data_IF_885303152771
#
_entry.id   IF_885303152771
#
_cell.length_a   1.000
_cell.length_b   1.000
_cell.length_c   1.000
_cell.angle_alpha   90.00
_cell.angle_beta   90.00
_cell.angle_gamma   90.00
#
_symmetry.space_group_name_H-M   'P 1'
#
loop_
_entity.id
_entity.type
_entity.pdbx_description
1 polymer ?
#
# COMPACT_ATOMS: atom_id res chain seq x y z
N UNK A 1 -6.66 -12.49 10.71
CA UNK A 1 -5.28 -11.83 10.89
C UNK A 1 -4.88 -11.31 9.55
N UNK A 2 -5.16 -9.81 9.42
CA UNK A 2 -4.98 -9.29 8.00
C UNK A 2 -3.01 -9.10 7.68
N UNK A 3 -2.32 -9.37 6.65
CA UNK A 3 -0.95 -9.57 6.70
C UNK A 3 -0.28 -8.00 6.82
N UNK A 4 -0.87 -6.77 7.40
CA UNK A 4 -0.61 -5.10 7.62
C UNK A 4 -0.71 -5.27 9.67
N UNK A 5 -1.54 -6.11 10.09
CA UNK A 5 -2.24 -5.96 11.34
C UNK A 5 -0.77 -6.45 12.46
N UNK A 6 0.49 -7.31 11.60
CA UNK A 6 1.29 -7.20 12.26
C UNK A 6 2.28 -5.85 12.33
N UNK A 7 2.31 -5.29 11.85
CA UNK A 7 3.14 -3.99 11.88
C UNK A 7 2.47 -2.87 12.20
N UNK A 8 2.43 -1.95 13.34
CA UNK A 8 1.58 -0.54 13.77
C UNK A 8 1.70 0.11 12.70
N UNK A 9 3.11 0.63 12.47
CA UNK A 9 2.97 1.49 11.07
C UNK A 9 2.29 1.51 9.79
N UNK A 10 2.27 0.10 9.74
CA UNK A 10 1.90 -0.63 7.89
C UNK A 10 0.04 -0.33 8.21
N UNK A 11 -0.10 -1.04 9.29
CA UNK A 11 -1.61 -1.22 9.75
C UNK A 11 -2.22 0.60 10.25
N UNK A 12 -1.59 1.37 10.42
CA UNK A 12 -1.99 2.35 10.19
C UNK A 12 -2.13 3.29 9.26
N UNK A 13 -1.29 3.36 8.51
CA UNK A 13 -1.53 3.92 7.22
C UNK A 13 -2.79 3.03 6.47
N UNK A 14 -2.48 1.98 6.20
CA UNK A 14 -3.80 1.44 5.80
C UNK A 14 -5.22 1.63 6.30
N UNK A 15 -5.19 1.65 7.40
CA UNK A 15 -6.83 1.86 8.39
C UNK A 15 -6.72 3.73 7.99
N UNK A 16 -5.67 4.81 7.50
CA UNK A 16 -6.09 5.71 7.00
C UNK A 16 -6.36 6.60 5.79
N UNK A 17 -5.79 5.09 4.87
CA UNK A 17 -6.20 5.16 3.56
C UNK A 17 -7.67 4.73 3.43
N UNK A 18 -8.17 3.51 3.86
CA UNK A 18 -9.51 3.15 4.06
C UNK A 18 -9.93 3.71 4.26
N UNK A 19 -10.11 5.09 5.37
CA UNK A 19 -10.74 6.01 5.66
C UNK A 19 -11.11 6.66 4.98
N UNK A 20 -9.94 7.22 4.33
CA UNK A 20 -9.88 8.40 3.32
C UNK A 20 -11.19 8.01 1.98
N UNK A 21 -11.31 9.00 1.67
CA UNK A 21 -12.18 9.37 0.12
C UNK A 21 -11.68 8.78 -0.73
N UNK A 22 -12.48 8.09 -2.11
CA UNK A 22 -11.85 6.93 -3.18
C UNK A 22 -11.18 7.96 -3.99
N UNK A 23 -10.64 8.75 -3.71
CA UNK A 23 -9.69 9.62 -4.87
C UNK A 23 -8.21 9.96 -4.09
N UNK A 24 -8.44 10.21 -3.01
CA UNK A 24 -7.65 10.07 -1.60
C UNK A 24 -6.82 8.82 -1.65
N UNK A 25 -7.74 7.56 -1.25
CA UNK A 25 -7.23 6.53 -1.39
C UNK A 25 -6.44 5.98 -2.72
N UNK A 26 -6.53 6.54 -4.26
CA UNK A 26 -6.13 6.46 -4.94
C UNK A 26 -4.92 7.04 -5.25
N UNK A 27 -4.68 8.34 -4.74
CA UNK A 27 -3.54 9.45 -4.47
C UNK A 27 -2.57 8.37 -3.57
N UNK A 28 -2.92 8.25 -2.71
CA UNK A 28 -2.00 7.45 -1.92
C UNK A 28 -1.53 6.50 -2.22
N UNK A 29 -2.38 4.94 -3.10
CA UNK A 29 -1.96 3.97 -3.42
C UNK A 29 -0.77 4.57 -4.52
N UNK A 30 -1.04 5.27 -5.45
CA UNK A 30 0.01 5.77 -6.41
C UNK A 30 1.41 6.22 -5.97
N UNK A 31 1.21 7.39 -4.76
CA UNK A 31 1.99 7.25 -3.69
C UNK A 31 3.12 6.24 -3.10
N UNK A 32 2.49 4.82 -2.68
CA UNK A 32 3.04 3.92 -2.62
C UNK A 32 3.47 3.36 -3.11
N UNK A 33 3.26 3.38 -4.50
CA UNK A 33 3.76 2.38 -5.81
C UNK A 33 5.15 3.10 -6.11
N UNK A 34 4.94 4.19 -5.85
CA UNK A 34 6.15 5.08 -6.52
C UNK A 34 7.69 4.93 -5.35
N UNK A 35 6.96 5.60 -4.44
CA UNK A 35 7.91 5.01 -2.97
C UNK A 35 8.52 3.71 -3.51
N UNK A 36 7.30 2.43 -3.42
CA UNK A 36 8.53 0.97 -3.10
C UNK A 36 8.97 1.15 -4.32
N UNK A 37 9.24 1.38 -5.83
CA UNK A 37 9.90 1.42 -6.86
C UNK A 37 11.15 2.64 -6.77
N UNK A 38 11.33 3.64 -5.96
CA UNK A 38 12.61 4.16 -5.66
C UNK A 38 13.22 3.82 -4.20
N UNK A 39 12.74 2.56 -3.76
CA UNK A 39 13.64 2.36 -2.11
C UNK A 39 14.15 0.90 -2.78
N UNK A 40 12.79 -0.09 -3.56
CA UNK A 40 13.10 -1.19 -3.82
C UNK A 40 13.19 -1.43 -5.34
N UNK A 41 15.32 -1.79 -5.51
CA UNK A 41 15.48 -1.67 -6.77
C UNK A 41 15.37 -3.59 -6.70
N UNK A 42 15.17 -4.28 -6.44
CA UNK A 42 15.46 -5.76 -6.49
C UNK A 42 13.86 -6.20 -7.01
N UNK A 43 13.21 -5.39 -6.40
CA UNK A 43 11.57 -6.30 -7.26
C UNK A 43 11.26 -7.28 -7.36
N UNK A 44 12.11 -8.43 -7.18
CA UNK A 44 11.79 -9.63 -7.38
C UNK A 44 10.41 -10.08 -7.68
N UNK A 45 10.16 -9.86 -6.28
CA UNK A 45 8.56 -10.27 -5.89
C UNK A 45 7.58 -9.92 -7.21
N UNK A 46 7.51 -8.71 -7.81
CA UNK A 46 6.52 -8.42 -8.61
C UNK A 46 6.18 -9.16 -9.61
N UNK A 47 7.78 -9.54 -10.41
CA UNK A 47 7.32 -10.67 -11.32
C UNK A 47 6.11 -11.77 -11.59
N UNK A 48 6.05 -12.40 -9.66
CA UNK A 48 5.38 -13.37 -9.37
C UNK A 48 3.77 -12.65 -8.77
N UNK A 49 3.95 -11.43 -8.66
CA UNK A 49 2.85 -10.58 -8.17
C UNK A 49 1.49 -10.24 -9.31
N UNK A 50 2.19 -10.30 -10.72
CA UNK A 50 0.86 -10.13 -11.91
C UNK A 50 0.44 -11.65 -12.36
N UNK A 51 0.90 -12.79 -11.40
CA UNK A 51 -0.03 -13.64 -12.00
C UNK A 51 -0.84 -14.10 -11.26
N UNK A 52 -0.76 -13.95 -9.78
CA UNK A 52 -1.34 -14.40 -8.26
C UNK A 52 -2.68 -13.38 -8.58
N UNK A 53 -2.62 -12.24 -9.21
CA UNK A 53 -3.85 -11.34 -9.16
C UNK A 53 -4.94 -12.29 -10.19
N UNK A 54 -5.50 -13.21 -10.26
CA UNK A 54 -6.48 -13.97 -11.16
C UNK A 54 -7.30 -14.96 -10.66
N UNK A 55 -6.53 -15.08 -9.15
CA UNK A 55 -7.80 -15.67 -9.00
C UNK A 55 -8.28 -15.31 -7.23
N UNK A 56 -7.78 -14.15 -6.71
CA UNK A 56 -7.94 -13.53 -5.55
C UNK A 56 -9.11 -12.53 -5.80
N UNK A 57 -9.63 -12.54 -6.82
CA UNK A 57 -10.84 -11.85 -7.05
C UNK A 57 -12.07 -11.28 -5.76
N UNK A 58 -11.65 -10.23 -5.34
CA UNK A 58 -12.80 -10.01 -4.40
C UNK A 58 -12.96 -9.66 -3.18
N UNK A 59 -12.33 -10.11 -2.11
CA UNK A 59 -12.15 -10.94 -0.50
C UNK A 59 -12.26 -9.40 0.02
N UNK A 60 -11.63 -8.25 -0.32
CA UNK A 60 -10.69 -6.93 0.79
C UNK A 60 -11.26 -5.55 -0.13
N UNK A 61 -11.27 -4.64 0.91
CA UNK A 61 -12.45 -3.36 0.31
C UNK A 61 -11.07 -2.62 -0.46
N UNK A 62 -9.57 -2.72 -0.64
CA UNK A 62 -8.58 -2.68 -1.58
C UNK A 62 -8.62 -3.54 -3.08
N UNK A 63 -9.11 -4.36 -3.19
CA UNK A 63 -9.22 -5.32 -3.92
C UNK A 63 -10.15 -5.12 -5.04
N UNK A 64 -10.90 -4.27 -4.62
CA UNK A 64 -12.03 -3.38 -5.29
C UNK A 64 -11.47 -2.58 -6.31
N UNK A 65 -10.00 -2.32 -6.21
CA UNK A 65 -9.78 -0.87 -7.17
C UNK A 65 -8.22 -1.73 -7.00
N UNK A 66 -7.79 -1.55 -8.69
CA UNK A 66 -6.74 -1.91 -9.09
C UNK A 66 -5.46 -1.31 -8.94
N UNK A 67 -5.13 0.08 -8.80
CA UNK A 67 -4.40 0.33 -8.21
C UNK A 67 -4.09 0.66 -6.79
N UNK A 68 -4.84 -0.04 -6.03
CA UNK A 68 -4.92 0.03 -4.21
C UNK A 68 -4.46 -1.29 -4.13
N UNK A 69 -4.84 -2.36 -5.18
CA UNK A 69 -4.26 -3.56 -4.93
C UNK A 69 -3.17 -4.16 -5.23
N UNK A 70 -2.60 -3.09 -6.37
CA UNK A 70 -1.11 -3.60 -6.56
C UNK A 70 -0.46 -3.07 -5.48
N UNK A 71 -0.94 -1.36 -5.14
CA UNK A 71 0.36 -0.78 -4.17
C UNK A 71 0.06 -1.60 -3.18
N UNK A 72 -0.79 -2.21 -2.51
CA UNK A 72 -0.48 -2.83 -1.08
C UNK A 72 0.35 -4.08 -1.27
N UNK A 73 0.07 -4.92 -2.78
CA UNK A 73 0.73 -6.20 -3.05
C UNK A 73 2.23 -5.84 -3.14
N UNK A 74 2.69 -4.19 -3.79
CA UNK A 74 4.11 -4.03 -4.08
C UNK A 74 4.65 -3.78 -2.35
N UNK A 75 3.56 -3.12 -1.52
CA UNK A 75 4.18 -2.91 -0.02
C UNK A 75 4.37 -4.31 0.45
N UNK A 76 3.22 -5.01 0.06
CA UNK A 76 3.61 -6.45 1.19
C UNK A 76 4.87 -7.30 1.03
N UNK A 77 5.27 -7.19 -0.57
CA UNK A 77 6.21 -7.98 -1.00
C UNK A 77 7.45 -7.36 -0.67
N UNK A 78 7.73 -6.01 -0.27
CA UNK A 78 9.46 -5.49 -0.10
C UNK A 78 9.48 -5.24 1.17
N UNK A 79 11.09 -5.67 1.53
CA UNK A 79 11.38 -5.48 2.83
C UNK A 79 10.89 -5.03 3.83
N UNK A 80 11.18 -5.11 5.04
CA UNK A 80 10.02 -4.85 6.16
C UNK A 80 10.40 -3.18 6.92
N UNK A 81 11.51 -3.22 6.66
CA UNK A 81 11.80 -1.62 6.79
C UNK A 81 11.76 -0.71 5.68
N UNK A 82 11.73 -0.99 4.83
CA UNK A 82 10.96 -0.13 3.18
C UNK A 82 9.23 -0.37 3.25
N UNK A 83 8.57 -0.97 4.18
CA UNK A 83 7.90 -1.29 4.78
C UNK A 83 6.96 0.04 4.99
N UNK A 84 8.21 -0.17 6.15
CA UNK A 84 7.99 1.05 7.72
C UNK A 84 7.86 2.41 7.28
N UNK A 85 9.22 2.66 6.34
CA UNK A 85 9.21 3.89 5.84
C UNK A 85 8.29 4.01 5.05
N UNK A 86 8.01 3.72 3.91
CA UNK A 86 6.76 3.63 2.63
C UNK A 86 5.63 4.03 3.98
N UNK A 87 5.10 3.98 4.83
CA UNK A 87 4.20 3.67 5.64
C UNK A 87 3.88 4.53 6.06
N UNK A 88 5.11 5.13 7.19
CA UNK A 88 5.18 6.57 8.02
C UNK A 88 5.40 8.08 7.13
N UNK A 89 5.84 7.36 5.48
CA UNK A 89 6.01 8.80 4.45
C UNK A 89 4.23 8.67 3.80
N UNK A 90 3.98 7.82 3.81
CA UNK A 90 2.18 8.38 3.13
C UNK A 90 1.08 8.90 4.75
N UNK A 91 1.95 8.74 6.10
CA UNK A 91 1.34 8.96 6.91
C UNK A 91 1.39 10.76 7.11
N UNK A 92 2.86 10.76 7.28
CA UNK A 92 2.96 12.46 6.38
C UNK A 92 2.23 12.87 5.59
N UNK A 93 2.17 12.33 4.80
CA UNK A 93 1.38 13.14 3.69
C UNK A 93 -0.03 13.35 4.36
N UNK A 94 -0.80 12.47 4.62
CA UNK A 94 -2.27 12.00 4.94
C UNK A 94 -2.41 13.06 6.09
N UNK A 95 -1.40 13.39 7.34
CA UNK A 95 -1.51 14.22 8.01
C UNK A 95 -1.33 16.06 7.64
N UNK A 96 -0.36 16.25 6.45
CA UNK A 96 -0.42 17.19 6.06
C UNK A 96 -1.45 17.93 5.01
N UNK A 97 -2.14 16.91 4.27
CA UNK A 97 -3.63 17.24 3.85
C UNK A 97 -4.86 17.03 4.57
N UNK A 98 -5.11 16.93 5.71
CA UNK A 98 -5.85 16.75 7.45
C UNK A 98 -5.66 18.43 8.03
N UNK A 99 -4.47 18.36 7.66
CA UNK A 99 -4.57 20.22 8.41
C UNK A 99 -4.57 21.27 7.43
N UNK A 100 -4.49 21.29 5.77
CA UNK A 100 -5.00 21.97 4.78
C UNK A 100 -6.00 22.49 4.67
#
# INVERSE_FOLDING_TARGET
MRWYDLEPDVCMAISMIECSGKDAQVKYAEYIIKLVKEKDNDMEYIKNATLDNINRKYCRWYDKNEIISRAFQYLKGTKKDIQKEVSLSVLALINSEAVA
#
